data_IF_091586721074
#
_entry.id   IF_091586721074
#
_cell.length_a   1.000
_cell.length_b   1.000
_cell.length_c   1.000
_cell.angle_alpha   90.00
_cell.angle_beta   90.00
_cell.angle_gamma   90.00
#
_symmetry.space_group_name_H-M   'P 1'
#
loop_
_entity.id
_entity.type
_entity.pdbx_description
1 polymer ?
#
# COMPACT_ATOMS: atom_id res chain seq x y z
N UNK A 1 -7.78 -30.98 1.49
CA UNK A 1 -8.81 -30.01 1.38
C UNK A 1 -7.82 -28.76 1.61
N UNK A 2 -6.83 -27.78 0.64
CA UNK A 2 -6.10 -26.59 1.31
C UNK A 2 -6.72 -25.67 2.00
N UNK A 3 -6.40 -25.66 3.10
CA UNK A 3 -6.64 -24.19 3.47
C UNK A 3 -6.48 -23.22 2.54
N UNK A 4 -7.23 -22.12 1.80
CA UNK A 4 -6.88 -21.45 1.34
C UNK A 4 -6.39 -20.11 2.16
N UNK A 5 -5.02 -20.29 2.35
CA UNK A 5 -4.37 -19.34 3.34
C UNK A 5 -4.53 -18.30 2.39
N UNK A 6 -4.20 -17.24 3.14
CA UNK A 6 -4.54 -15.45 2.94
C UNK A 6 -5.49 -14.63 3.72
N UNK A 7 -5.89 -13.31 3.27
CA UNK A 7 -6.50 -12.26 4.39
C UNK A 7 -8.08 -12.82 3.23
N UNK A 8 -9.22 -13.02 3.93
CA UNK A 8 -10.45 -13.00 3.26
C UNK A 8 -10.82 -11.26 3.49
N UNK A 9 -10.97 -11.18 2.08
CA UNK A 9 -11.37 -9.58 1.65
C UNK A 9 -12.54 -9.18 0.39
N UNK A 10 -13.75 -8.98 1.42
CA UNK A 10 -14.98 -9.20 0.19
C UNK A 10 -15.48 -10.72 -0.20
N UNK A 11 -15.02 -11.44 0.60
CA UNK A 11 -15.56 -12.94 0.31
C UNK A 11 -14.39 -13.80 -0.19
N UNK A 12 -12.95 -13.00 -1.32
CA UNK A 12 -12.08 -13.70 -1.70
C UNK A 12 -10.59 -13.70 -1.21
N UNK A 13 -9.93 -14.80 -0.98
CA UNK A 13 -9.19 -14.98 -0.25
C UNK A 13 -7.96 -13.94 -0.98
N UNK A 14 -7.40 -13.32 -0.25
CA UNK A 14 -5.96 -12.34 -1.37
C UNK A 14 -4.78 -12.63 -0.55
N UNK A 15 -3.73 -13.07 -1.00
CA UNK A 15 -2.50 -13.48 -0.57
C UNK A 15 -1.40 -12.40 -1.01
N UNK A 16 -1.17 -11.84 -2.15
CA UNK A 16 -0.76 -11.06 -2.28
C UNK A 16 -1.00 -10.03 -3.44
N UNK A 17 -0.41 -9.06 -3.33
CA UNK A 17 -0.62 -7.61 -4.14
C UNK A 17 0.82 -7.38 -4.93
N UNK A 18 0.18 -7.53 -6.79
CA UNK A 18 2.18 -6.87 -6.90
C UNK A 18 1.51 -5.75 -7.81
N UNK A 19 2.70 -4.78 -8.30
CA UNK A 19 2.42 -4.13 -8.86
C UNK A 19 3.71 -3.66 -9.50
N UNK A 20 4.16 -3.42 -10.44
CA UNK A 20 5.56 -3.88 -11.40
C UNK A 20 6.11 -4.84 -10.34
N UNK A 21 7.60 -3.85 -9.97
CA UNK A 21 8.68 -4.41 -9.17
C UNK A 21 8.26 -4.65 -7.74
N UNK A 22 7.26 -4.21 -7.19
CA UNK A 22 6.98 -4.35 -6.09
C UNK A 22 5.67 -5.76 -5.56
N UNK A 23 6.13 -6.20 -5.06
CA UNK A 23 4.72 -7.39 -4.09
C UNK A 23 4.78 -7.08 -2.62
N UNK A 24 3.32 -6.93 -2.25
CA UNK A 24 3.22 -7.24 -0.93
C UNK A 24 2.40 -8.78 -0.98
N UNK A 25 3.07 -9.18 0.24
CA UNK A 25 2.56 -10.81 0.54
C UNK A 25 1.57 -10.56 2.08
N UNK A 26 0.81 -11.10 2.54
CA UNK A 26 -0.53 -10.91 3.32
C UNK A 26 -0.75 -12.26 3.76
N UNK A 27 -0.75 -12.35 5.29
CA UNK A 27 -0.78 -13.21 5.84
C UNK A 27 -1.38 -13.24 7.00
N UNK A 28 -2.52 -13.99 7.66
CA UNK A 28 -3.23 -13.85 8.81
C UNK A 28 -1.98 -14.42 10.48
N UNK A 29 -0.87 -14.92 10.09
CA UNK A 29 0.19 -15.45 10.88
C UNK A 29 1.91 -15.61 10.19
N UNK A 30 2.74 -15.37 11.42
CA UNK A 30 4.40 -15.31 11.00
C UNK A 30 4.44 -16.49 10.45
N UNK A 31 4.19 -17.62 10.72
CA UNK A 31 4.40 -18.94 9.73
C UNK A 31 3.91 -19.07 8.35
N UNK A 32 2.91 -18.59 8.14
CA UNK A 32 2.04 -18.54 7.13
C UNK A 32 2.51 -17.28 5.97
N UNK A 33 3.05 -16.33 6.53
CA UNK A 33 4.02 -15.38 5.84
C UNK A 33 4.68 -15.63 5.30
N UNK A 34 5.74 -16.71 6.53
CA UNK A 34 7.56 -16.99 6.21
C UNK A 34 7.43 -18.24 5.04
N UNK A 35 5.74 -18.88 5.33
CA UNK A 35 6.07 -20.12 4.01
C UNK A 35 5.40 -19.19 2.64
N UNK A 36 4.87 -18.40 2.57
CA UNK A 36 4.85 -17.60 1.28
C UNK A 36 6.11 -16.75 0.86
N UNK A 37 7.24 -16.05 1.45
CA UNK A 37 7.88 -15.13 1.55
C UNK A 37 8.90 -17.03 0.81
N UNK A 38 8.97 -17.99 1.40
CA UNK A 38 9.99 -18.95 0.96
C UNK A 38 9.23 -19.34 -0.30
N UNK A 39 8.08 -19.80 -0.83
CA UNK A 39 7.91 -19.97 -2.27
C UNK A 39 8.34 -19.14 -2.99
N UNK A 40 7.98 -17.56 -2.76
CA UNK A 40 8.17 -16.75 -3.59
C UNK A 40 9.64 -17.00 -3.98
N UNK A 41 10.59 -16.65 -3.16
CA UNK A 41 12.06 -17.03 -3.34
C UNK A 41 12.16 -18.54 -3.90
N UNK A 42 11.69 -19.51 -3.80
CA UNK A 42 12.33 -20.67 -4.81
C UNK A 42 11.63 -19.71 -6.25
N UNK A 43 10.62 -19.73 -6.34
CA UNK A 43 9.75 -19.13 -7.65
C UNK A 43 10.67 -18.47 -8.75
N UNK A 44 11.25 -17.43 -7.72
CA UNK A 44 12.19 -16.68 -8.07
C UNK A 44 13.34 -16.57 -8.13
N UNK A 45 14.14 -17.42 -7.69
CA UNK A 45 15.52 -18.52 -8.07
C UNK A 45 15.89 -19.04 -9.64
N UNK A 46 14.75 -19.87 -9.58
CA UNK A 46 14.19 -20.73 -10.87
C UNK A 46 14.30 -19.91 -12.19
N UNK A 47 13.63 -18.53 -11.97
CA UNK A 47 14.02 -17.43 -13.19
C UNK A 47 15.34 -16.43 -12.91
N UNK A 48 15.97 -17.36 -12.38
CA UNK A 48 17.77 -16.31 -12.06
C UNK A 48 17.28 -14.90 -10.89
N UNK A 49 16.08 -14.65 -10.95
CA UNK A 49 15.36 -13.62 -10.32
C UNK A 49 16.26 -14.06 -8.39
N UNK A 50 16.62 -12.49 -7.56
CA UNK A 50 17.02 -12.83 -6.96
C UNK A 50 16.49 -11.76 -5.71
N UNK A 51 15.74 -12.30 -4.86
CA UNK A 51 14.93 -11.46 -3.70
C UNK A 51 16.08 -10.35 -3.28
N UNK A 52 15.89 -9.00 -2.97
CA UNK A 52 16.27 -8.37 -2.43
C UNK A 52 15.76 -8.30 -1.07
N UNK A 53 16.81 -8.96 -0.45
CA UNK A 53 16.41 -8.37 1.82
C UNK A 53 16.49 -7.46 1.77
N UNK A 54 17.25 -6.95 1.88
CA UNK A 54 17.28 -5.83 2.09
C UNK A 54 16.56 -4.94 1.84
N UNK A 55 15.59 -5.01 1.14
CA UNK A 55 14.17 -4.38 1.10
C UNK A 55 12.75 -4.70 1.42
N UNK A 56 13.20 -6.18 1.73
CA UNK A 56 12.02 -6.42 2.93
C UNK A 56 11.73 -5.97 3.80
N UNK A 57 10.43 -5.27 3.71
CA UNK A 57 10.08 -5.17 5.26
C UNK A 57 8.45 -5.34 5.84
N UNK A 58 8.69 -6.30 6.92
CA UNK A 58 7.50 -6.18 7.69
C UNK A 58 6.93 -5.37 8.62
N UNK A 59 5.51 -5.49 8.59
CA UNK A 59 4.52 -4.93 9.40
C UNK A 59 3.57 -5.76 9.67
N UNK A 60 3.24 -5.53 10.93
CA UNK A 60 2.60 -6.15 11.96
C UNK A 60 1.06 -5.44 12.68
N UNK A 61 -0.23 -6.14 12.94
CA UNK A 61 -0.52 -5.59 13.37
C UNK A 61 -0.33 -5.47 15.02
N UNK A 62 0.15 -6.84 15.38
CA UNK A 62 0.48 -7.28 17.27
C UNK A 62 2.17 -6.86 16.95
N UNK A 63 2.60 -6.54 17.74
CA UNK A 63 4.28 -6.21 18.19
C UNK A 63 5.16 -7.51 17.91
N UNK A 64 6.14 -7.43 16.97
CA UNK A 64 6.88 -8.58 16.83
C UNK A 64 7.97 -8.21 17.30
N UNK A 65 8.75 -8.86 17.80
CA UNK A 65 9.95 -8.36 18.38
C UNK A 65 11.15 -8.91 17.78
N UNK A 66 11.11 -9.62 16.75
CA UNK A 66 12.26 -9.87 15.65
C UNK A 66 11.64 -10.75 14.84
N UNK A 67 12.34 -10.81 13.20
CA UNK A 67 11.56 -11.52 12.58
C UNK A 67 13.03 -11.73 11.94
N UNK A 68 13.36 -13.24 11.32
CA UNK A 68 14.66 -13.99 10.58
C UNK A 68 14.23 -14.64 9.79
N UNK A 69 14.79 -14.91 8.53
CA UNK A 69 14.47 -15.26 7.91
C UNK A 69 16.28 -16.06 7.15
N UNK A 70 16.36 -17.51 6.86
CA UNK A 70 17.65 -17.59 6.31
C UNK A 70 18.75 -16.73 7.39
N UNK A 71 18.60 -16.76 8.48
CA UNK A 71 19.68 -16.19 9.41
C UNK A 71 19.60 -14.60 9.18
N UNK A 72 18.99 -14.11 8.22
CA UNK A 72 19.23 -12.66 8.18
C UNK A 72 17.84 -11.93 8.99
N UNK A 73 18.22 -10.99 9.76
CA UNK A 73 17.06 -10.33 10.31
C UNK A 73 16.30 -9.07 8.93
N UNK A 74 15.42 -9.03 9.37
CA UNK A 74 14.21 -8.19 8.44
C UNK A 74 14.13 -6.99 9.10
N UNK A 75 13.73 -5.97 8.65
CA UNK A 75 13.20 -4.55 8.70
C UNK A 75 11.81 -5.16 9.37
N UNK A 76 11.85 -4.71 10.32
CA UNK A 76 10.08 -4.52 11.15
C UNK A 76 9.73 -3.01 11.17
N UNK A 77 8.55 -2.52 10.52
CA UNK A 77 8.26 -1.24 10.10
C UNK A 77 7.00 -1.19 10.81
N UNK A 78 6.58 0.08 11.46
CA UNK A 78 5.16 0.42 11.99
C UNK A 78 4.53 1.26 10.92
N UNK A 79 5.12 1.47 9.77
CA UNK A 79 4.40 2.11 8.57
C UNK A 79 5.17 1.77 7.16
N UNK A 80 4.71 1.69 6.11
CA UNK A 80 5.20 1.80 4.97
C UNK A 80 4.49 2.74 3.48
N UNK A 81 4.61 3.29 2.49
CA UNK A 81 4.39 3.97 1.14
C UNK A 81 4.25 2.63 0.60
N UNK A 82 2.75 2.23 0.12
CA UNK A 82 2.55 1.17 -0.82
C UNK A 82 1.66 2.18 -1.75
N UNK A 83 1.83 2.19 -3.05
CA UNK A 83 1.39 2.47 -3.86
C UNK A 83 1.02 4.23 -4.09
N UNK A 84 1.80 4.94 -3.39
CA UNK A 84 2.09 5.95 -2.88
C UNK A 84 0.79 6.51 -1.54
N UNK A 85 0.22 5.27 -1.29
CA UNK A 85 -0.78 5.86 0.27
C UNK A 85 0.58 5.09 1.55
N UNK A 86 0.38 5.60 2.26
CA UNK A 86 0.69 5.37 3.75
C UNK A 86 -0.25 4.45 4.24
N UNK A 87 0.37 3.20 4.98
CA UNK A 87 -0.54 2.48 5.72
C UNK A 87 0.10 2.25 6.65
N UNK A 88 -0.31 1.71 7.83
CA UNK A 88 0.26 1.64 9.31
C UNK A 88 -0.27 0.67 9.82
N UNK A 89 0.26 0.48 11.07
CA UNK A 89 0.11 -0.81 11.73
C UNK A 89 -1.03 -0.71 12.36
N UNK A 90 -1.72 0.24 12.85
CA UNK A 90 -2.22 0.98 13.84
C UNK A 90 -3.58 1.27 12.96
N UNK A 91 -3.80 0.94 11.99
CA UNK A 91 -5.04 0.91 11.09
C UNK A 91 -5.79 2.79 10.90
N UNK A 92 -4.72 3.42 11.74
CA UNK A 92 -5.37 5.15 11.67
C UNK A 92 -4.50 5.43 10.28
N UNK A 93 -5.69 5.60 9.46
CA UNK A 93 -5.87 6.53 8.48
C UNK A 93 -5.78 7.96 8.40
N UNK A 94 -5.99 8.42 9.55
CA UNK A 94 -6.14 9.42 10.22
C UNK A 94 -4.88 10.76 9.13
N UNK A 95 -3.90 10.43 9.19
CA UNK A 95 -2.74 11.00 8.64
C UNK A 95 -2.88 10.89 6.98
N UNK A 96 -3.14 9.91 6.39
CA UNK A 96 -3.53 9.92 4.68
C UNK A 96 -4.51 10.70 4.27
N UNK A 97 -5.33 10.62 5.33
CA UNK A 97 -6.65 11.80 5.22
C UNK A 97 -6.29 12.79 5.16
N UNK A 98 -5.53 13.32 6.44
CA UNK A 98 -4.98 14.83 6.48
C UNK A 98 -3.69 15.27 4.99
N UNK A 99 -3.10 14.15 4.32
CA UNK A 99 -2.46 14.11 3.51
C UNK A 99 -3.16 14.43 2.18
N UNK A 100 -4.25 13.75 2.18
CA UNK A 100 -5.10 13.89 0.99
C UNK A 100 -5.77 15.31 0.65
N UNK A 101 -6.00 15.72 1.50
CA UNK A 101 -6.87 17.04 1.87
C UNK A 101 -5.77 18.25 1.90
N UNK A 102 -4.11 18.14 2.07
CA UNK A 102 -3.34 19.07 1.99
C UNK A 102 -3.20 18.98 0.09
N UNK A 103 -3.05 18.05 -0.20
CA UNK A 103 -2.80 17.85 -1.91
C UNK A 103 -3.95 18.36 -2.19
N UNK A 104 -5.41 18.26 -2.09
CA UNK A 104 -6.04 18.80 -2.35
C UNK A 104 -6.54 20.18 -2.34
N UNK A 105 -5.66 21.08 -0.95
CA UNK A 105 -5.78 22.13 -1.00
C UNK A 105 -4.53 22.90 -2.15
N UNK A 106 -3.78 22.27 -2.20
CA UNK A 106 -2.75 22.41 -3.10
C UNK A 106 -2.87 22.52 -4.40
N UNK A 107 -4.12 21.96 -5.04
CA UNK A 107 -4.26 21.68 -6.43
C UNK A 107 -5.30 22.68 -6.21
N UNK A 108 -6.43 22.98 -5.53
CA UNK A 108 -7.01 24.45 -5.40
C UNK A 108 -6.65 25.67 -5.70
N UNK A 109 -5.33 25.48 -4.88
CA UNK A 109 -3.88 27.12 -5.13
C UNK A 109 -3.79 27.34 -6.44
N UNK A 110 -3.37 26.01 -7.21
CA UNK A 110 -3.00 26.08 -8.78
C UNK A 110 -3.98 26.54 -9.40
N UNK A 111 -4.97 26.40 -9.44
CA UNK A 111 -5.93 26.73 -10.17
C UNK A 111 -6.79 28.35 -9.56
N UNK A 112 -6.49 28.76 -8.81
CA UNK A 112 -6.99 29.84 -7.82
C UNK A 112 -7.06 30.88 -8.93
N UNK A 113 -6.21 31.65 -9.58
CA UNK A 113 -6.19 32.38 -10.51
C UNK A 113 -7.54 32.61 -11.84
N UNK A 114 -7.61 30.93 -12.40
CA UNK A 114 -8.82 30.63 -13.02
C UNK A 114 -9.87 30.77 -12.58
N UNK A 115 -10.69 30.37 -11.09
CA UNK A 115 -11.50 30.27 -10.27
C UNK A 115 -11.23 31.90 -9.54
N UNK A 116 -10.34 32.75 -9.42
CA UNK A 116 -10.74 34.25 -9.26
C UNK A 116 -11.28 34.94 -10.72
N UNK A 117 -10.93 34.13 -11.60
CA UNK A 117 -11.18 34.94 -13.64
C UNK A 117 -12.70 35.28 -13.22
N UNK A 118 -12.88 36.25 -13.88
CA UNK A 118 -14.74 36.64 -13.93
C UNK A 118 -15.13 36.82 -15.28
N UNK A 119 -13.92 35.97 -16.10
CA UNK A 119 -14.82 35.58 -17.66
C UNK A 119 -15.05 34.58 -17.71
N UNK A 120 -14.90 33.39 -16.98
CA UNK A 120 -14.99 31.89 -16.40
C UNK A 120 -16.42 31.82 -15.85
N UNK A 121 -17.75 31.48 -16.38
CA UNK A 121 -18.24 30.90 -15.39
C UNK A 121 -18.68 29.77 -14.82
N UNK A 122 -19.50 30.27 -13.45
CA UNK A 122 -19.25 29.28 -12.58
C UNK A 122 -19.96 27.60 -12.66
N UNK A 123 -20.04 27.52 -13.74
CA UNK A 123 -20.64 25.60 -14.40
C UNK A 123 -19.01 25.22 -14.84
N UNK A 124 -18.70 26.31 -15.69
CA UNK A 124 -17.02 25.91 -15.80
C UNK A 124 -15.59 25.39 -14.99
N UNK A 125 -15.98 26.99 -14.01
CA UNK A 125 -15.08 26.66 -12.45
C UNK A 125 -15.46 25.36 -12.36
N UNK A 126 -16.60 24.91 -11.74
CA UNK A 126 -17.30 23.49 -11.22
C UNK A 126 -16.42 22.68 -11.71
N UNK A 127 -16.64 22.33 -12.55
CA UNK A 127 -15.88 21.29 -14.21
C UNK A 127 -14.85 20.65 -13.72
N UNK A 128 -14.19 22.22 -13.90
CA UNK A 128 -12.59 22.40 -13.95
C UNK A 128 -12.11 21.78 -12.41
N UNK A 129 -13.07 22.27 -10.91
CA UNK A 129 -12.43 21.70 -9.67
C UNK A 129 -12.88 20.26 -9.71
N UNK A 130 -13.92 19.75 -10.28
CA UNK A 130 -14.52 18.24 -10.51
C UNK A 130 -13.20 17.63 -11.20
N UNK A 131 -12.45 18.03 -12.41
CA UNK A 131 -11.74 16.94 -13.26
C UNK A 131 -10.25 17.19 -12.68
N UNK A 132 -9.87 18.12 -11.88
CA UNK A 132 -8.48 18.22 -11.65
C UNK A 132 -8.75 18.15 -9.91
N UNK A 133 -9.62 18.45 -9.19
CA UNK A 133 -9.00 18.38 -7.54
C UNK A 133 -9.94 17.26 -6.91
N UNK A 134 -11.01 16.98 -7.76
CA UNK A 134 -11.81 16.06 -7.40
C UNK A 134 -11.14 14.50 -6.85
N UNK A 135 -10.16 13.42 -8.32
CA UNK A 135 -9.11 12.86 -8.64
C UNK A 135 -7.91 12.71 -7.70
N UNK A 136 -7.52 13.67 -7.65
CA UNK A 136 -6.85 13.79 -6.64
C UNK A 136 -6.72 13.35 -4.83
N UNK A 137 -7.94 14.41 -5.14
CA UNK A 137 -8.47 13.70 -3.16
C UNK A 137 -9.20 12.55 -2.82
N UNK A 138 -10.26 11.94 -4.51
CA UNK A 138 -10.73 11.07 -4.04
C UNK A 138 -9.99 9.74 -4.43
N UNK A 139 -8.67 9.60 -5.53
CA UNK A 139 -8.05 8.80 -5.89
C UNK A 139 -7.52 7.30 -4.64
N UNK A 140 -7.68 8.25 -3.39
CA UNK A 140 -6.98 7.44 -2.34
C UNK A 140 -7.49 7.38 -1.07
N UNK A 141 -9.36 8.01 -1.35
CA UNK A 141 -10.22 7.78 -0.45
C UNK A 141 -10.88 6.99 -0.58
N UNK A 142 -11.03 6.28 -1.81
CA UNK A 142 -11.97 5.20 -2.18
C UNK A 142 -11.11 3.05 -1.15
N UNK A 143 -9.94 3.38 -1.15
CA UNK A 143 -9.11 2.80 -0.45
C UNK A 143 -9.42 2.67 1.59
N UNK A 144 -9.58 4.11 1.81
CA UNK A 144 -10.39 4.36 2.92
C UNK A 144 -11.38 4.21 3.38
N UNK A 145 -12.04 4.14 2.46
CA UNK A 145 -13.86 3.26 2.60
C UNK A 145 -13.97 2.17 2.65
N UNK A 146 -12.69 1.37 2.02
CA UNK A 146 -12.81 -0.10 2.41
C UNK A 146 -12.07 -0.54 4.04
N UNK A 147 -12.36 -0.42 4.83
CA UNK A 147 -11.94 -0.38 6.06
C UNK A 147 -11.40 -1.74 5.92
N UNK A 148 -10.22 -2.39 5.53
CA UNK A 148 -9.60 -3.48 5.91
C UNK A 148 -9.43 -3.89 7.71
N UNK A 149 -10.38 -4.62 7.98
CA UNK A 149 -10.23 -4.85 9.31
C UNK A 149 -8.40 -5.68 9.62
N UNK A 150 -7.79 -4.98 9.96
CA UNK A 150 -6.43 -5.17 9.80
C UNK A 150 -5.91 -5.71 11.30
N UNK A 151 -7.09 -6.44 11.83
CA UNK A 151 -6.51 -7.21 13.44
C UNK A 151 -5.70 -8.19 12.88
N UNK A 152 -5.14 -8.67 11.99
CA UNK A 152 -4.34 -9.79 11.58
C UNK A 152 -3.70 -9.60 10.46
N UNK A 153 -2.63 -8.00 9.96
CA UNK A 153 -2.60 -8.05 8.37
C UNK A 153 -1.14 -8.01 8.76
N UNK A 154 -0.28 -9.39 8.48
CA UNK A 154 0.85 -9.02 8.08
C UNK A 154 1.26 -8.99 6.39
N UNK A 155 2.39 -7.72 6.11
CA UNK A 155 2.33 -7.29 5.31
C UNK A 155 4.29 -7.26 4.68
N UNK A 156 4.04 -7.54 3.71
CA UNK A 156 5.90 -8.28 3.30
C UNK A 156 5.27 -7.29 1.67
N UNK A 157 6.82 -6.25 1.88
CA UNK A 157 6.94 -5.51 0.77
C UNK A 157 8.36 -5.99 0.27
N UNK A 158 8.50 -7.09 -0.93
CA UNK A 158 9.47 -7.26 -1.51
C UNK A 158 9.44 -6.03 -3.01
N UNK A 159 11.07 -6.01 -2.93
CA UNK A 159 10.79 -5.33 -4.02
C UNK A 159 11.74 -6.21 -4.90
N UNK A 160 11.61 -7.07 -6.40
CA UNK A 160 12.95 -7.65 -7.30
C UNK A 160 13.54 -6.42 -7.79
N UNK A 161 14.45 -6.55 -7.48
CA UNK A 161 15.89 -6.05 -8.51
C UNK A 161 16.23 -7.11 -9.14
N UNK A 162 16.41 -6.47 -10.62
CA UNK A 162 17.47 -6.73 -11.38
C UNK A 162 19.13 -6.27 -11.10
N UNK A 163 19.93 -7.51 -10.88
CA UNK A 163 21.20 -6.72 -10.68
C UNK A 163 21.66 -6.59 -11.52
N UNK A 164 21.95 -5.64 -12.05
CA UNK A 164 22.76 -4.55 -13.28
C UNK A 164 24.42 -5.21 -12.99
#
# INVERSE_FOLDING_TARGET
MGTQAGLKIAGRNINNLRHADNSTLMAQGKEELKSFLMKVKEESEKLVLKLNTEKIKIMASSPITSWQIDGETMEIVTDFIFLGSKITADDDCSYEIKRCLLLGRKAMTKLDSILKGRDITLPTKVRLVKAMVFPVVMYRCERLQRKLSAKELMLLNCGVGEDS
#
